data_IF_331918613383
#
_entry.id   IF_331918613383
#
_cell.length_a   1.000
_cell.length_b   1.000
_cell.length_c   1.000
_cell.angle_alpha   90.00
_cell.angle_beta   90.00
_cell.angle_gamma   90.00
#
_symmetry.space_group_name_H-M   'P 1'
#
loop_
_entity.id
_entity.type
_entity.pdbx_description
1 polymer ?
#
# COMPACT_ATOMS: atom_id res chain seq x y z
N UNK A 1 63.90 -53.40 -45.38
CA UNK A 1 63.10 -54.29 -44.81
C UNK A 1 62.00 -53.14 -44.05
N UNK A 2 60.53 -53.69 -44.12
CA UNK A 2 59.14 -52.99 -44.12
C UNK A 2 59.08 -53.38 -42.61
N UNK A 3 58.74 -52.15 -41.85
CA UNK A 3 56.85 -52.50 -40.98
C UNK A 3 57.66 -50.80 -40.32
N UNK A 4 56.37 -49.76 -40.48
CA UNK A 4 54.97 -49.83 -40.63
C UNK A 4 54.62 -49.72 -39.30
N UNK A 5 53.98 -48.45 -38.48
CA UNK A 5 52.69 -48.80 -37.68
C UNK A 5 52.33 -46.99 -37.46
N UNK A 6 51.52 -46.44 -38.49
CA UNK A 6 50.03 -46.95 -37.70
C UNK A 6 50.05 -45.77 -36.83
N UNK A 7 49.50 -44.71 -36.59
CA UNK A 7 48.07 -44.09 -36.36
C UNK A 7 47.42 -44.37 -34.78
N UNK A 8 47.12 -43.03 -34.50
CA UNK A 8 45.91 -42.85 -33.90
C UNK A 8 45.64 -41.55 -33.45
N UNK A 9 44.71 -41.17 -34.84
CA UNK A 9 44.24 -39.67 -34.38
C UNK A 9 42.72 -39.84 -33.39
N UNK A 10 42.52 -39.03 -32.50
CA UNK A 10 41.43 -38.90 -31.63
C UNK A 10 41.44 -37.61 -31.88
N UNK A 11 39.88 -37.06 -32.08
CA UNK A 11 39.98 -35.68 -31.35
C UNK A 11 39.32 -35.49 -30.17
N UNK A 12 39.80 -34.44 -29.03
CA UNK A 12 39.42 -34.03 -27.92
C UNK A 12 38.21 -33.16 -28.84
N UNK A 13 37.10 -33.51 -28.34
CA UNK A 13 36.06 -32.18 -28.58
C UNK A 13 35.54 -31.94 -27.33
N UNK A 14 35.12 -30.77 -26.86
CA UNK A 14 34.49 -30.07 -25.73
C UNK A 14 35.27 -30.06 -24.36
N UNK A 15 35.21 -28.41 -24.31
CA UNK A 15 34.60 -28.01 -23.10
C UNK A 15 34.99 -26.41 -23.47
N UNK A 16 34.76 -25.47 -24.02
CA UNK A 16 34.94 -24.10 -23.67
C UNK A 16 34.04 -23.78 -22.89
N UNK A 17 34.86 -23.68 -21.30
CA UNK A 17 34.42 -22.91 -20.35
C UNK A 17 33.67 -21.64 -20.64
N UNK A 18 32.53 -21.73 -21.25
CA UNK A 18 31.38 -20.43 -21.40
C UNK A 18 31.27 -19.90 -19.74
N UNK A 19 31.84 -18.68 -19.03
CA UNK A 19 31.53 -18.07 -18.11
C UNK A 19 30.14 -17.63 -18.26
N UNK A 20 29.28 -18.29 -18.00
CA UNK A 20 27.80 -17.82 -18.11
C UNK A 20 27.69 -16.36 -16.74
N UNK A 21 27.81 -15.59 -17.40
CA UNK A 21 27.40 -14.68 -16.06
C UNK A 21 25.64 -14.35 -16.08
N UNK A 22 25.60 -15.07 -14.59
CA UNK A 22 24.46 -15.07 -14.16
C UNK A 22 24.16 -13.82 -14.25
N UNK A 23 22.60 -13.27 -14.63
CA UNK A 23 22.00 -11.99 -14.48
C UNK A 23 22.25 -11.77 -13.27
N UNK A 24 22.52 -10.58 -12.87
CA UNK A 24 22.90 -9.94 -11.59
C UNK A 24 21.77 -9.08 -11.31
N UNK A 25 21.00 -9.99 -10.50
CA UNK A 25 19.79 -9.19 -9.72
C UNK A 25 20.45 -8.20 -8.72
N UNK A 26 20.27 -7.16 -9.47
CA UNK A 26 20.32 -5.91 -8.75
C UNK A 26 19.43 -5.54 -7.70
N UNK A 27 19.20 -6.57 -6.42
CA UNK A 27 18.85 -6.23 -5.36
C UNK A 27 19.22 -4.75 -4.97
N UNK A 28 18.42 -3.85 -5.64
CA UNK A 28 18.55 -2.62 -5.14
C UNK A 28 17.14 -2.03 -4.02
N UNK A 29 17.14 -3.35 -3.44
CA UNK A 29 16.45 -2.70 -1.59
C UNK A 29 16.91 -1.88 -0.93
N UNK A 30 17.68 -0.54 -1.10
CA UNK A 30 17.34 -0.08 -0.35
C UNK A 30 16.38 0.67 0.56
N UNK A 31 16.04 0.75 1.60
CA UNK A 31 15.04 1.14 2.40
C UNK A 31 14.31 0.42 3.71
N UNK A 32 14.85 -0.17 4.29
CA UNK A 32 14.22 -0.60 5.34
C UNK A 32 13.45 0.15 6.64
N UNK A 33 12.23 0.30 6.63
CA UNK A 33 11.54 0.53 7.77
C UNK A 33 11.10 1.71 8.70
N UNK A 34 11.41 2.64 7.75
CA UNK A 34 11.28 4.10 7.39
C UNK A 34 10.38 4.60 7.06
N UNK A 35 9.59 5.91 7.24
CA UNK A 35 8.29 6.34 7.33
C UNK A 35 8.76 6.69 5.84
N UNK A 36 7.74 6.23 4.78
CA UNK A 36 7.81 6.42 3.23
C UNK A 36 7.60 7.92 2.86
N UNK A 37 9.27 7.96 2.47
CA UNK A 37 9.28 9.25 1.67
C UNK A 37 8.18 9.82 0.46
N UNK A 38 7.42 11.03 0.97
CA UNK A 38 6.58 11.79 -0.20
C UNK A 38 6.76 12.95 -0.17
N UNK A 39 6.57 13.44 -0.74
CA UNK A 39 6.82 14.93 -1.55
C UNK A 39 7.54 15.57 -2.22
N UNK A 40 7.66 16.68 -2.50
CA UNK A 40 8.22 16.87 -4.25
C UNK A 40 9.89 16.94 -3.59
N UNK A 41 10.33 16.66 -2.50
CA UNK A 41 12.06 16.90 -2.13
C UNK A 41 12.49 15.40 -2.94
N UNK A 42 11.42 14.24 -2.72
CA UNK A 42 11.21 12.85 -2.92
C UNK A 42 11.40 12.62 -4.39
N UNK A 43 10.07 13.69 -5.12
CA UNK A 43 10.08 13.04 -6.51
C UNK A 43 11.39 13.71 -6.98
N UNK A 44 11.76 15.00 -6.69
CA UNK A 44 13.07 15.36 -7.53
C UNK A 44 13.98 14.91 -7.16
N UNK A 45 14.33 13.81 -6.25
CA UNK A 45 15.76 13.23 -5.85
C UNK A 45 15.39 12.26 -6.72
N UNK A 46 14.42 11.30 -7.39
CA UNK A 46 13.99 9.82 -8.03
C UNK A 46 14.05 11.04 -9.49
N UNK A 47 13.73 11.61 -9.55
CA UNK A 47 14.36 12.23 -11.09
C UNK A 47 15.56 12.55 -11.53
N UNK A 48 16.36 12.83 -10.44
CA UNK A 48 18.32 13.48 -10.91
C UNK A 48 18.28 12.09 -10.85
N UNK A 49 18.11 10.83 -10.09
CA UNK A 49 18.76 9.41 -10.19
C UNK A 49 18.32 9.22 -11.61
N UNK A 50 17.21 9.20 -11.89
CA UNK A 50 16.59 9.07 -13.88
C UNK A 50 17.58 9.47 -14.42
N UNK A 51 17.62 10.65 -14.49
CA UNK A 51 18.76 11.41 -15.19
C UNK A 51 20.32 11.01 -15.27
N UNK A 52 20.72 10.34 -13.89
CA UNK A 52 21.80 9.88 -13.62
C UNK A 52 21.99 8.76 -14.37
N UNK A 53 20.78 7.43 -13.89
CA UNK A 53 20.57 6.13 -14.63
C UNK A 53 20.98 6.41 -15.94
N UNK A 54 19.95 7.42 -16.73
CA UNK A 54 20.40 7.80 -18.35
C UNK A 54 21.76 8.06 -18.82
N UNK A 55 22.37 9.02 -17.83
CA UNK A 55 23.48 9.11 -18.74
C UNK A 55 24.61 7.98 -18.48
N UNK A 56 24.65 7.03 -17.20
CA UNK A 56 25.08 6.03 -17.01
C UNK A 56 25.03 5.33 -18.07
N UNK A 57 23.51 5.30 -18.85
CA UNK A 57 23.43 4.00 -20.25
C UNK A 57 23.66 4.73 -21.41
N UNK A 58 24.09 6.22 -21.21
CA UNK A 58 24.51 6.86 -22.78
C UNK A 58 23.25 7.36 -23.35
N UNK A 59 21.78 7.57 -22.55
CA UNK A 59 20.67 7.96 -22.89
C UNK A 59 20.02 9.45 -22.80
N UNK A 60 21.32 10.00 -22.30
CA UNK A 60 21.05 11.39 -22.07
C UNK A 60 21.61 12.40 -22.91
N UNK A 61 20.79 12.35 -24.53
CA UNK A 61 21.26 13.04 -25.19
C UNK A 61 20.24 12.70 -26.53
N UNK A 62 20.51 13.59 -28.04
CA UNK A 62 20.28 13.10 -28.97
C UNK A 62 21.28 12.12 -29.21
N UNK A 63 20.62 10.87 -29.57
CA UNK A 63 21.67 9.86 -29.58
C UNK A 63 22.33 9.70 -30.81
N UNK A 64 23.75 10.42 -30.80
CA UNK A 64 24.49 9.61 -32.41
C UNK A 64 25.03 8.82 -32.35
N UNK A 65 24.21 7.99 -33.51
CA UNK A 65 24.39 6.88 -34.38
C UNK A 65 25.76 5.46 -33.86
N UNK A 66 26.03 5.36 -32.45
CA UNK A 66 26.63 4.67 -31.95
C UNK A 66 26.26 3.61 -30.63
N UNK A 67 24.79 3.99 -30.30
CA UNK A 67 24.00 2.67 -30.19
C UNK A 67 24.32 1.40 -30.39
N UNK A 68 25.01 0.80 -30.05
CA UNK A 68 24.98 -0.78 -31.01
C UNK A 68 24.17 -1.69 -30.78
N UNK A 69 23.39 -1.42 -29.71
CA UNK A 69 22.10 -2.17 -29.20
C UNK A 69 21.59 -1.60 -28.54
N UNK A 70 20.03 -1.33 -28.91
CA UNK A 70 19.22 -0.45 -28.79
C UNK A 70 18.31 -0.65 -27.12
N UNK A 71 18.47 0.31 -26.32
CA UNK A 71 18.26 0.12 -24.60
C UNK A 71 17.08 0.85 -24.38
N UNK A 72 16.31 -0.09 -24.34
CA UNK A 72 15.37 0.59 -23.22
C UNK A 72 15.53 0.62 -21.96
N UNK A 73 14.75 1.92 -21.38
CA UNK A 73 14.76 1.92 -19.72
C UNK A 73 13.60 1.91 -18.92
N UNK A 74 13.69 1.10 -17.37
CA UNK A 74 12.13 1.61 -17.08
C UNK A 74 12.68 1.50 -15.64
N UNK A 75 12.19 2.48 -14.81
CA UNK A 75 12.01 3.01 -13.36
C UNK A 75 10.97 3.33 -13.13
N UNK A 76 10.46 3.25 -12.14
CA UNK A 76 9.15 3.67 -11.42
C UNK A 76 9.20 4.47 -10.02
N UNK A 77 8.39 5.62 -9.84
CA UNK A 77 8.14 6.42 -8.89
C UNK A 77 6.94 5.92 -8.07
N UNK A 78 6.74 5.60 -6.92
CA UNK A 78 5.99 5.88 -5.96
C UNK A 78 5.38 7.48 -5.95
N UNK A 79 4.15 7.46 -6.48
CA UNK A 79 3.37 8.68 -6.82
C UNK A 79 2.33 9.02 -5.79
N UNK A 80 1.74 7.87 -4.80
CA UNK A 80 0.83 7.82 -3.58
C UNK A 80 1.19 6.25 -3.19
N UNK A 81 -0.02 5.87 -2.41
CA UNK A 81 0.24 4.20 -1.55
C UNK A 81 -0.46 3.78 -3.27
N UNK A 82 -1.28 4.05 -3.50
CA UNK A 82 -1.73 3.37 -4.80
C UNK A 82 -1.67 3.51 -6.05
N UNK A 83 -0.40 4.67 -6.40
CA UNK A 83 -0.48 5.19 -7.71
C UNK A 83 1.00 4.87 -7.78
N UNK A 84 1.47 4.71 -9.08
CA UNK A 84 2.91 4.81 -9.54
C UNK A 84 3.30 5.27 -10.70
N UNK A 85 4.39 5.80 -11.14
CA UNK A 85 4.64 6.61 -12.37
C UNK A 85 5.94 5.88 -12.86
N UNK A 86 5.44 5.29 -14.30
CA UNK A 86 6.97 4.61 -15.06
C UNK A 86 7.59 5.58 -15.52
N UNK A 87 8.94 5.98 -15.48
CA UNK A 87 9.47 6.67 -16.27
C UNK A 87 10.38 5.90 -17.78
N UNK A 88 10.30 6.08 -18.65
CA UNK A 88 10.55 5.17 -20.24
C UNK A 88 11.69 6.06 -20.73
N UNK A 89 12.56 4.58 -21.26
CA UNK A 89 12.80 5.78 -22.41
C UNK A 89 13.50 4.65 -23.47
N UNK A 90 13.77 4.90 -24.58
CA UNK A 90 13.44 4.06 -25.58
C UNK A 90 14.75 4.56 -26.44
N UNK A 91 15.45 3.82 -26.96
CA UNK A 91 16.53 3.85 -28.69
C UNK A 91 16.12 3.27 -30.12
N UNK A 92 14.81 2.80 -30.11
CA UNK A 92 14.73 2.33 -31.00
C UNK A 92 15.45 3.01 -32.39
N UNK A 93 15.67 2.10 -34.09
CA UNK A 93 15.92 3.13 -34.68
C UNK A 93 14.48 3.30 -35.74
N UNK A 94 13.99 2.37 -35.36
CA UNK A 94 12.61 2.37 -35.85
C UNK A 94 11.29 2.42 -34.95
N UNK A 95 10.39 2.44 -35.70
CA UNK A 95 8.94 2.32 -34.37
C UNK A 95 9.05 1.01 -34.15
N UNK A 96 9.07 0.46 -33.11
CA UNK A 96 8.79 -0.96 -31.79
C UNK A 96 7.46 -0.20 -30.93
N UNK A 97 6.61 -1.63 -31.28
CA UNK A 97 5.48 -1.85 -30.33
C UNK A 97 6.24 -1.94 -29.27
N UNK A 98 6.45 -1.15 -28.34
CA UNK A 98 6.54 -0.93 -26.59
C UNK A 98 5.26 -1.28 -25.95
N UNK A 99 5.14 -1.81 -24.88
CA UNK A 99 4.45 -1.89 -24.08
C UNK A 99 5.01 -2.32 -22.47
N UNK A 100 4.26 -1.38 -21.61
CA UNK A 100 4.07 -1.19 -19.83
C UNK A 100 3.17 -2.24 -19.71
N UNK A 101 2.92 -3.46 -19.09
CA UNK A 101 2.45 -4.02 -18.37
C UNK A 101 2.77 -3.94 -16.98
N UNK A 102 1.40 -3.36 -15.81
CA UNK A 102 1.72 -3.20 -14.85
C UNK A 102 1.40 -3.99 -14.16
N UNK A 103 1.05 -5.55 -13.83
CA UNK A 103 1.29 -6.27 -13.71
C UNK A 103 -0.23 -7.15 -12.82
N UNK A 104 -1.22 -6.21 -12.76
CA UNK A 104 -2.42 -5.83 -12.27
C UNK A 104 -3.70 -6.53 -13.61
N UNK A 105 -3.29 -6.92 -14.83
CA UNK A 105 -3.82 -7.06 -16.32
C UNK A 105 -3.98 -6.17 -16.98
N UNK A 106 -3.46 -4.81 -16.57
CA UNK A 106 -3.94 -3.68 -17.59
C UNK A 106 -2.38 -3.22 -18.38
N UNK A 107 -2.58 -3.01 -19.13
CA UNK A 107 -1.50 -2.22 -20.06
C UNK A 107 -1.82 -1.34 -20.76
N UNK A 108 0.05 -0.24 -21.09
CA UNK A 108 -0.28 0.76 -21.92
C UNK A 108 1.10 0.79 -22.58
N UNK A 109 0.69 1.70 -24.52
CA UNK A 109 1.14 1.47 -24.94
C UNK A 109 2.49 2.53 -25.06
N UNK A 110 3.76 2.46 -25.34
CA UNK A 110 4.97 3.45 -24.96
C UNK A 110 5.32 4.15 -26.40
N UNK A 111 5.79 5.41 -26.28
CA UNK A 111 6.22 5.97 -27.46
C UNK A 111 7.53 4.94 -27.72
N UNK A 112 7.73 5.28 -29.09
CA UNK A 112 9.14 4.43 -29.64
C UNK A 112 9.38 4.82 -31.17
N UNK A 113 10.70 5.37 -31.50
CA UNK A 113 11.89 5.92 -30.22
C UNK A 113 11.08 7.28 -29.15
N UNK A 114 11.28 6.89 -28.08
CA UNK A 114 11.20 8.12 -27.16
C UNK A 114 11.30 9.68 -28.01
N UNK A 115 10.67 10.54 -28.06
CA UNK A 115 11.51 11.77 -29.04
C UNK A 115 12.03 12.75 -28.27
N UNK A 116 13.05 12.69 -29.00
CA UNK A 116 14.29 13.64 -29.01
C UNK A 116 14.43 14.90 -27.81
N UNK A 117 13.13 15.33 -27.99
CA UNK A 117 12.73 16.72 -26.93
C UNK A 117 12.70 15.77 -25.41
N UNK A 118 12.14 14.74 -25.31
CA UNK A 118 11.46 14.27 -24.11
C UNK A 118 12.83 13.81 -23.48
N UNK A 119 13.26 13.74 -22.26
CA UNK A 119 14.30 12.55 -21.57
C UNK A 119 13.84 11.44 -21.39
N UNK A 120 13.08 11.21 -20.77
CA UNK A 120 11.69 10.22 -20.56
C UNK A 120 10.01 10.39 -20.83
N UNK A 121 9.77 9.18 -21.20
CA UNK A 121 8.12 9.07 -21.50
C UNK A 121 7.80 8.85 -19.87
N UNK A 122 6.41 9.40 -19.35
CA UNK A 122 5.91 9.49 -18.12
C UNK A 122 4.56 8.70 -18.17
N UNK A 123 4.54 7.96 -17.75
CA UNK A 123 3.11 7.56 -17.99
C UNK A 123 2.52 6.60 -16.04
N UNK A 124 1.42 7.30 -15.90
CA UNK A 124 0.36 7.06 -14.70
C UNK A 124 -0.21 5.70 -14.60
N UNK A 125 0.00 5.10 -13.69
CA UNK A 125 -1.13 4.27 -13.41
C UNK A 125 -1.26 4.13 -11.96
N UNK A 126 -2.90 3.99 -11.55
CA UNK A 126 -3.06 3.46 -10.33
C UNK A 126 -4.17 1.63 -10.30
N UNK A 127 -3.40 1.53 -8.82
CA UNK A 127 -4.37 0.43 -8.00
C UNK A 127 -5.39 -0.15 -8.00
N UNK A 128 -6.21 -0.63 -8.29
CA UNK A 128 -7.56 -0.67 -7.59
C UNK A 128 -7.34 -2.14 -6.55
N UNK A 129 -6.21 -2.78 -6.08
CA UNK A 129 -5.96 -3.80 -5.36
C UNK A 129 -5.30 -3.46 -4.67
N UNK A 130 -4.69 -3.93 -3.52
CA UNK A 130 -3.45 -4.16 -2.84
C UNK A 130 -2.52 -5.15 -3.15
N UNK A 131 -1.42 -4.82 -3.57
CA UNK A 131 -0.24 -6.19 -3.70
C UNK A 131 1.01 -6.14 -4.22
N UNK A 132 1.60 -6.74 -4.73
CA UNK A 132 3.13 -6.43 -4.77
C UNK A 132 3.03 -6.56 -6.51
N UNK A 133 3.22 -6.14 -7.78
CA UNK A 133 2.68 -5.89 -8.81
C UNK A 133 4.36 -5.69 -9.46
N UNK A 134 4.88 -6.49 -10.62
CA UNK A 134 5.63 -6.95 -11.63
C UNK A 134 5.33 -5.76 -12.81
N UNK A 135 5.84 -4.60 -12.98
CA UNK A 135 5.74 -3.86 -14.23
C UNK A 135 6.58 -4.00 -14.69
N UNK A 136 6.58 -4.10 -16.01
CA UNK A 136 7.17 -4.78 -17.14
C UNK A 136 7.19 -3.82 -18.60
N UNK A 137 8.17 -3.31 -18.77
CA UNK A 137 8.23 -2.74 -20.01
C UNK A 137 9.04 -3.94 -21.31
N UNK A 138 8.15 -3.94 -21.83
CA UNK A 138 8.43 -5.24 -23.26
C UNK A 138 8.19 -4.13 -24.83
N UNK A 139 9.41 -4.78 -25.07
CA UNK A 139 10.01 -3.56 -26.32
C UNK A 139 10.88 -4.78 -27.42
N UNK A 140 9.62 -5.36 -28.32
CA UNK A 140 10.45 -6.59 -29.01
C UNK A 140 10.62 -7.07 -28.06
N UNK A 141 12.13 -8.29 -27.98
CA UNK A 141 12.53 -9.07 -27.31
C UNK A 141 13.26 -8.55 -25.84
N UNK A 142 13.42 -6.86 -25.85
CA UNK A 142 13.83 -6.42 -24.62
C UNK A 142 12.90 -6.19 -23.68
N UNK A 143 12.93 -6.91 -22.29
CA UNK A 143 12.21 -6.71 -21.49
C UNK A 143 12.78 -6.41 -19.89
N UNK A 144 12.38 -5.02 -19.75
CA UNK A 144 13.01 -4.49 -18.06
C UNK A 144 11.66 -4.69 -17.05
N UNK A 145 11.71 -4.94 -15.84
CA UNK A 145 10.91 -5.45 -14.74
C UNK A 145 11.31 -4.69 -13.67
N UNK A 146 10.26 -4.23 -12.98
CA UNK A 146 10.29 -3.44 -12.18
C UNK A 146 9.23 -3.63 -10.75
N UNK A 147 9.65 -4.18 -9.46
CA UNK A 147 8.38 -4.64 -8.88
C UNK A 147 7.98 -3.04 -8.03
N UNK A 148 6.86 -3.13 -8.02
CA UNK A 148 5.86 -2.12 -7.25
C UNK A 148 5.03 -2.78 -5.96
N UNK A 149 5.01 -2.13 -5.08
CA UNK A 149 3.70 -2.47 -3.98
C UNK A 149 2.68 -1.68 -3.76
N UNK A 150 1.89 -2.05 -4.60
CA UNK A 150 0.32 -0.79 -4.17
C UNK A 150 -0.33 -1.34 -2.61
N UNK A 151 -0.68 -0.27 -2.32
CA UNK A 151 -1.78 -0.07 -0.52
C UNK A 151 -3.17 0.38 -1.01
N UNK A 152 -4.01 -0.03 -1.28
CA UNK A 152 -5.56 0.48 -2.23
C UNK A 152 -6.50 0.68 -0.64
N UNK A 153 -6.32 2.07 -0.05
CA UNK A 153 -7.07 2.03 0.80
C UNK A 153 -8.42 1.73 0.41
N UNK A 154 -9.30 0.99 0.50
CA UNK A 154 -11.01 0.61 0.51
C UNK A 154 -11.77 0.76 1.43
N UNK A 155 -12.37 1.90 1.95
CA UNK A 155 -13.20 2.15 3.37
C UNK A 155 -14.58 0.95 3.10
N UNK A 156 -14.91 0.59 4.24
CA UNK A 156 -15.47 -0.45 4.43
C UNK A 156 -17.13 -0.06 4.41
N UNK A 157 -17.20 1.21 4.52
CA UNK A 157 -18.35 1.67 4.76
C UNK A 157 -19.25 1.57 5.86
N UNK A 158 -18.49 0.90 7.29
CA UNK A 158 -19.26 0.89 8.38
C UNK A 158 -19.98 1.50 8.76
N UNK A 159 -21.18 1.02 9.28
CA UNK A 159 -22.50 1.46 10.02
C UNK A 159 -22.98 2.17 9.42
N UNK A 160 -23.17 3.21 7.96
CA UNK A 160 -24.08 3.83 7.26
C UNK A 160 -25.44 3.31 6.86
N UNK A 161 -25.57 1.77 6.82
CA UNK A 161 -26.81 1.44 6.84
C UNK A 161 -28.01 1.21 8.10
N UNK A 162 -27.04 1.58 9.62
CA UNK A 162 -27.98 1.19 10.59
C UNK A 162 -28.88 1.92 10.55
N UNK A 163 -30.21 1.54 11.22
CA UNK A 163 -31.74 2.37 11.05
C UNK A 163 -32.13 2.55 12.45
N UNK A 164 -31.72 2.10 13.66
CA UNK A 164 -31.79 1.93 14.91
C UNK A 164 -32.23 3.14 15.82
N UNK A 165 -33.16 3.48 16.37
CA UNK A 165 -33.79 4.38 17.23
C UNK A 165 -32.59 4.82 17.90
N UNK A 166 -32.19 6.13 16.91
CA UNK A 166 -31.77 7.39 17.64
C UNK A 166 -32.15 7.98 18.42
N UNK A 167 -32.27 8.15 19.70
CA UNK A 167 -33.58 8.40 20.57
C UNK A 167 -33.02 9.75 21.44
N UNK A 168 -31.97 9.41 22.36
CA UNK A 168 -31.62 10.49 22.84
C UNK A 168 -30.79 11.52 22.17
N UNK A 169 -31.24 12.68 22.16
CA UNK A 169 -31.31 14.01 21.76
C UNK A 169 -30.68 15.04 22.86
N UNK A 170 -29.19 15.59 22.59
CA UNK A 170 -28.24 16.08 23.76
C UNK A 170 -27.45 17.16 22.91
N UNK A 171 -28.27 18.54 23.00
CA UNK A 171 -27.35 19.72 22.70
C UNK A 171 -26.05 19.81 22.94
N UNK A 172 -25.49 20.27 21.95
CA UNK A 172 -23.92 21.20 22.20
C UNK A 172 -23.72 22.27 21.27
N UNK A 173 -22.67 23.04 21.26
CA UNK A 173 -22.33 24.06 20.98
C UNK A 173 -22.51 24.05 19.10
N UNK A 174 -22.15 23.03 18.55
CA UNK A 174 -22.72 22.83 17.17
C UNK A 174 -23.37 21.98 16.36
N UNK A 175 -24.35 21.75 17.38
CA UNK A 175 -25.91 20.68 16.96
C UNK A 175 -25.88 20.08 17.94
N UNK A 176 -26.88 19.27 17.49
CA UNK A 176 -27.66 17.92 18.25
C UNK A 176 -26.73 16.84 18.57
N UNK A 177 -26.92 16.27 19.22
CA UNK A 177 -26.14 14.86 19.15
C UNK A 177 -27.08 13.44 19.53
N UNK A 178 -26.93 12.63 18.57
CA UNK A 178 -28.13 11.60 18.73
C UNK A 178 -27.24 9.88 18.92
N UNK A 179 -27.39 9.44 19.86
CA UNK A 179 -27.17 8.07 20.06
C UNK A 179 -28.47 6.75 19.91
N UNK A 180 -28.05 5.72 19.90
CA UNK A 180 -28.41 4.90 19.54
C UNK A 180 -27.87 3.58 21.19
N UNK A 181 -28.33 2.99 21.90
CA UNK A 181 -27.88 2.13 23.10
C UNK A 181 -27.63 0.56 22.69
N UNK A 182 -26.44 -0.08 21.97
CA UNK A 182 -26.54 -1.21 21.73
C UNK A 182 -26.35 -1.93 23.19
N UNK A 183 -26.04 -1.67 24.45
CA UNK A 183 -25.64 -2.21 25.19
C UNK A 183 -24.59 -3.24 25.50
N UNK A 184 -24.11 -4.34 26.00
CA UNK A 184 -23.35 -5.26 26.34
C UNK A 184 -22.96 -6.23 25.03
N UNK A 185 -24.04 -6.29 24.50
CA UNK A 185 -23.67 -7.39 23.09
C UNK A 185 -23.01 -7.01 22.52
N UNK A 186 -21.99 -8.12 21.12
CA UNK A 186 -21.12 -7.10 20.33
C UNK A 186 -22.03 -6.57 19.22
N UNK A 187 -21.20 -5.87 18.35
CA UNK A 187 -22.07 -5.20 17.46
C UNK A 187 -21.21 -5.85 16.25
N UNK A 188 -22.37 -6.57 15.27
CA UNK A 188 -21.49 -7.52 14.03
C UNK A 188 -21.94 -6.44 12.52
N UNK A 189 -20.76 -6.12 12.20
CA UNK A 189 -20.55 -5.39 10.89
C UNK A 189 -19.67 -5.94 10.04
N UNK A 190 -20.09 -5.74 8.31
CA UNK A 190 -18.98 -6.69 7.37
C UNK A 190 -17.81 -7.16 7.55
N UNK A 191 -18.79 -8.47 8.51
CA UNK A 191 -17.71 -9.56 8.81
C UNK A 191 -16.90 -9.21 10.09
N UNK A 192 -17.03 -8.08 10.75
CA UNK A 192 -16.07 -7.74 12.09
C UNK A 192 -17.40 -7.37 13.50
N UNK A 193 -16.72 -7.90 14.75
CA UNK A 193 -17.26 -8.20 15.76
C UNK A 193 -16.94 -6.74 16.45
N UNK A 194 -17.03 -5.73 16.91
CA UNK A 194 -16.93 -5.29 17.95
C UNK A 194 -17.56 -4.94 19.54
N UNK A 195 -16.98 -5.61 20.29
CA UNK A 195 -17.08 -5.67 21.53
C UNK A 195 -16.32 -4.44 22.43
N UNK A 196 -17.41 -3.96 23.57
CA UNK A 196 -16.98 -3.44 25.30
C UNK A 196 -17.95 -3.73 25.47
N UNK A 197 -17.79 -3.04 26.99
CA UNK A 197 -18.79 -3.02 27.89
C UNK A 197 -20.33 -2.99 27.75
N UNK A 198 -20.31 -1.43 27.13
CA UNK A 198 -21.81 -0.91 26.32
C UNK A 198 -21.30 -0.30 25.11
N UNK A 199 -21.66 -0.32 23.68
CA UNK A 199 -21.59 0.03 22.55
C UNK A 199 -22.73 0.87 22.22
N UNK A 200 -22.36 2.36 21.39
CA UNK A 200 -23.43 3.32 21.22
C UNK A 200 -23.46 3.07 19.52
N UNK A 201 -24.66 3.25 18.80
CA UNK A 201 -24.56 3.96 17.45
C UNK A 201 -24.80 5.57 18.18
N UNK A 202 -23.71 6.24 17.06
CA UNK A 202 -23.81 7.81 17.19
C UNK A 202 -24.01 8.37 15.73
N UNK A 203 -24.80 9.36 15.12
CA UNK A 203 -25.27 9.99 14.57
C UNK A 203 -25.00 11.91 14.71
N UNK A 204 -24.40 12.14 13.78
CA UNK A 204 -24.18 13.88 14.14
C UNK A 204 -23.51 14.45 14.97
N UNK A 205 -22.82 13.66 15.52
CA UNK A 205 -21.89 14.05 16.94
C UNK A 205 -20.81 15.22 16.14
N UNK A 206 -20.34 15.79 16.87
CA UNK A 206 -19.53 16.96 16.47
C UNK A 206 -17.96 16.20 15.71
N UNK A 207 -18.31 16.61 14.70
CA UNK A 207 -16.64 16.09 13.68
C UNK A 207 -16.33 14.79 12.55
N UNK A 208 -17.89 14.41 12.91
CA UNK A 208 -18.20 13.37 11.63
C UNK A 208 -18.04 13.88 10.27
N UNK A 209 -18.42 13.78 9.40
CA UNK A 209 -19.10 13.82 7.76
C UNK A 209 -20.63 14.09 8.00
N UNK A 210 -21.01 14.66 7.63
CA UNK A 210 -22.72 14.63 7.42
C UNK A 210 -23.45 13.48 6.87
N UNK A 211 -24.38 13.32 7.73
CA UNK A 211 -25.19 11.91 7.36
C UNK A 211 -24.08 10.68 7.92
N UNK A 212 -23.21 10.83 8.02
CA UNK A 212 -22.57 9.65 8.62
C UNK A 212 -22.74 8.96 10.09
N UNK A 213 -22.36 7.43 10.24
CA UNK A 213 -22.99 6.83 11.80
C UNK A 213 -21.87 6.38 11.95
N UNK A 214 -21.80 6.58 13.25
CA UNK A 214 -20.77 6.02 13.91
C UNK A 214 -20.61 5.10 15.04
N UNK A 215 -19.69 4.37 15.46
CA UNK A 215 -19.39 3.13 16.57
C UNK A 215 -19.03 3.75 17.81
N UNK A 216 -19.16 4.07 18.68
CA UNK A 216 -18.89 4.73 20.34
C UNK A 216 -18.53 3.31 20.57
N UNK A 217 -17.08 2.76 21.19
CA UNK A 217 -16.18 1.89 21.38
C UNK A 217 -15.63 1.69 22.57
N UNK A 218 -16.95 1.88 23.55
CA UNK A 218 -16.16 2.09 25.35
C UNK A 218 -14.65 1.89 25.75
N UNK A 219 -13.98 2.69 26.49
CA UNK A 219 -13.26 1.43 27.48
C UNK A 219 -13.34 2.15 28.65
N UNK A 220 -12.37 1.90 29.88
CA UNK A 220 -13.01 2.37 31.28
C UNK A 220 -11.72 1.78 32.07
N UNK A 221 -10.55 2.84 31.67
CA UNK A 221 -9.67 2.86 32.41
C UNK A 221 -8.51 1.17 32.54
N UNK A 222 -7.81 0.90 33.28
CA UNK A 222 -7.12 -0.50 33.26
C UNK A 222 -8.60 -1.51 33.76
N UNK A 223 -8.69 -1.82 33.11
CA UNK A 223 -9.71 -3.53 32.96
C UNK A 223 -11.04 -3.61 32.08
N UNK A 224 -11.39 -2.61 31.72
CA UNK A 224 -12.54 -2.63 30.79
C UNK A 224 -11.97 -1.79 29.38
N UNK A 225 -11.80 -2.93 28.36
CA UNK A 225 -11.50 -2.28 27.22
C UNK A 225 -12.80 -2.80 25.63
N UNK A 226 -12.13 -2.08 24.75
CA UNK A 226 -13.00 -2.34 23.72
C UNK A 226 -12.20 -3.29 22.78
N UNK A 227 -12.78 -4.56 22.27
CA UNK A 227 -11.99 -4.91 21.11
C UNK A 227 -12.96 -5.13 19.89
N UNK A 228 -12.22 -5.09 18.22
CA UNK A 228 -12.41 -5.60 17.37
C UNK A 228 -11.59 -6.61 16.99
N UNK A 229 -12.60 -7.57 16.09
CA UNK A 229 -12.14 -8.90 16.08
C UNK A 229 -13.01 -9.55 14.51
N UNK A 230 -12.64 -10.33 13.51
CA UNK A 230 -13.24 -10.93 12.81
C UNK A 230 -14.01 -11.73 13.00
N UNK A 231 -15.57 -11.91 12.79
CA UNK A 231 -17.00 -12.56 13.91
C UNK A 231 -16.15 -13.60 13.32
N UNK A 232 -15.59 -14.77 12.27
CA UNK A 232 -15.40 -15.93 11.79
C UNK A 232 -14.22 -16.30 12.63
N UNK A 233 -13.19 -15.62 13.63
CA UNK A 233 -11.62 -15.41 14.09
C UNK A 233 -10.89 -15.74 13.25
N UNK A 234 -11.14 -15.30 11.97
CA UNK A 234 -9.61 -15.45 11.20
C UNK A 234 -9.09 -14.19 11.46
N UNK A 235 -7.36 -13.80 10.91
CA UNK A 235 -6.94 -12.70 11.09
C UNK A 235 -7.03 -11.68 9.69
N UNK A 236 -7.23 -10.84 10.35
CA UNK A 236 -7.21 -9.61 9.13
C UNK A 236 -6.04 -8.48 9.02
N UNK A 237 -6.23 -7.70 7.76
CA UNK A 237 -5.04 -6.79 7.49
C UNK A 237 -5.93 -5.31 7.86
N UNK A 238 -5.08 -4.69 8.37
CA UNK A 238 -5.80 -3.60 9.02
C UNK A 238 -4.97 -2.14 8.18
N UNK A 239 -5.08 -1.67 7.16
CA UNK A 239 -4.60 -0.50 6.61
C UNK A 239 -4.64 0.67 7.20
N UNK A 240 -6.06 1.25 7.29
CA UNK A 240 -6.86 2.82 8.16
C UNK A 240 -7.65 2.46 8.98
N UNK A 241 -7.93 3.35 9.77
CA UNK A 241 -8.77 3.62 10.59
C UNK A 241 -9.09 4.97 11.19
N UNK A 242 -10.36 5.15 10.51
CA UNK A 242 -10.76 6.75 10.96
C UNK A 242 -11.59 6.66 12.04
N UNK A 243 -11.46 7.56 12.73
CA UNK A 243 -11.55 7.67 14.30
C UNK A 243 -11.65 9.10 14.79
N UNK A 244 -12.11 9.22 16.09
CA UNK A 244 -11.48 10.54 16.72
C UNK A 244 -11.78 9.97 18.70
N UNK A 245 -11.15 10.28 19.57
CA UNK A 245 -11.64 10.07 21.05
C UNK A 245 -12.30 10.84 21.25
N UNK A 246 -13.15 10.71 22.46
CA UNK A 246 -13.88 11.11 23.48
C UNK A 246 -13.79 10.96 25.03
N UNK A 247 -13.68 12.23 25.59
CA UNK A 247 -13.29 11.71 27.12
C UNK A 247 -12.21 11.81 26.85
N UNK A 248 -11.29 11.11 26.82
CA UNK A 248 -10.17 10.59 26.87
C UNK A 248 -9.42 10.19 25.55
N UNK A 249 -7.85 10.02 25.52
CA UNK A 249 -7.37 9.68 24.54
C UNK A 249 -7.41 8.44 24.34
N UNK A 250 -7.85 7.79 23.10
CA UNK A 250 -8.09 6.20 22.88
C UNK A 250 -6.57 5.95 22.04
N UNK A 251 -6.32 4.81 22.75
CA UNK A 251 -5.44 4.07 22.06
C UNK A 251 -5.69 2.54 21.71
N UNK A 252 -4.93 2.57 20.26
CA UNK A 252 -5.56 1.27 19.61
C UNK A 252 -3.88 0.38 19.82
N UNK A 253 -4.30 -0.96 19.95
CA UNK A 253 -3.25 -1.74 19.75
C UNK A 253 -3.62 -3.01 19.46
N UNK A 254 -2.79 -3.32 18.00
CA UNK A 254 -3.47 -4.42 17.35
C UNK A 254 -2.48 -5.72 17.70
N UNK A 255 -3.14 -7.12 18.00
CA UNK A 255 -2.22 -8.38 18.50
C UNK A 255 -2.42 -8.93 17.67
N UNK A 256 -1.47 -10.17 17.58
CA UNK A 256 -1.30 -11.15 16.30
C UNK A 256 -2.12 -12.86 16.88
N UNK A 257 -2.29 -13.87 16.44
CA UNK A 257 -2.63 -14.88 17.09
C UNK A 257 -1.81 -15.61 18.42
N UNK A 258 -1.05 -15.05 18.19
CA UNK A 258 0.14 -15.26 19.66
C UNK A 258 -0.13 -14.45 20.59
N UNK A 259 -0.70 -13.92 20.19
CA UNK A 259 -1.44 -12.13 21.14
C UNK A 259 0.48 -11.71 21.34
N UNK A 260 0.97 -11.33 20.49
CA UNK A 260 2.36 -10.61 20.47
C UNK A 260 1.68 -9.13 19.73
N UNK A 261 2.19 -7.97 20.24
CA UNK A 261 1.30 -6.74 19.95
C UNK A 261 2.64 -6.67 18.37
N UNK A 262 1.67 -6.61 17.30
CA UNK A 262 1.90 -5.82 16.11
C UNK A 262 2.59 -4.42 15.84
N UNK A 263 1.21 -3.47 16.21
CA UNK A 263 1.72 -1.97 16.63
C UNK A 263 0.68 -1.27 17.40
N UNK A 264 0.54 -0.19 17.36
CA UNK A 264 -0.30 0.59 18.36
C UNK A 264 -0.45 2.46 18.07
N UNK A 265 -1.24 2.92 18.13
CA UNK A 265 -1.50 3.96 17.72
C UNK A 265 -2.60 4.62 18.70
N UNK A 266 -2.56 6.14 18.61
CA UNK A 266 -3.25 7.00 19.79
C UNK A 266 -3.95 8.07 18.64
N UNK A 267 -5.29 8.21 19.23
CA UNK A 267 -6.29 9.05 18.95
C UNK A 267 -6.44 10.31 20.13
N UNK A 268 -5.10 11.49 20.23
CA UNK A 268 -5.04 12.47 20.84
C UNK A 268 -5.91 13.35 20.67
N UNK A 269 -6.95 13.73 20.03
CA UNK A 269 -7.87 14.26 19.13
C UNK A 269 -9.24 14.62 19.91
N UNK A 270 -8.89 14.88 21.41
CA UNK A 270 -9.88 14.67 22.55
C UNK A 270 -10.78 15.04 22.62
N UNK A 271 -12.43 15.86 22.47
CA UNK A 271 -13.11 16.01 23.04
C UNK A 271 -14.14 15.39 23.72
N UNK A 272 -14.72 15.97 24.43
CA UNK A 272 -15.89 15.51 25.06
C UNK A 272 -17.21 15.25 24.09
N UNK A 273 -17.61 15.73 23.29
CA UNK A 273 -18.68 15.75 22.38
C UNK A 273 -17.76 16.28 21.10
N UNK A 274 -17.32 16.52 20.46
CA UNK A 274 -17.18 17.45 18.99
C UNK A 274 -15.67 17.33 19.00
N UNK A 275 -15.31 15.88 18.59
CA UNK A 275 -13.56 15.96 18.19
C UNK A 275 -13.88 15.42 16.50
N UNK A 276 -12.93 16.18 15.79
CA UNK A 276 -13.00 15.89 14.15
C UNK A 276 -12.44 14.54 14.11
N UNK A 277 -12.85 13.88 13.31
CA UNK A 277 -12.64 12.61 12.90
C UNK A 277 -11.02 12.84 12.29
N UNK A 278 -10.15 11.80 12.04
CA UNK A 278 -8.96 11.87 11.28
C UNK A 278 -8.50 10.37 11.05
N UNK A 279 -8.01 10.05 10.19
CA UNK A 279 -7.71 8.86 9.49
C UNK A 279 -6.19 8.51 9.97
N UNK A 280 -6.27 7.29 9.98
CA UNK A 280 -4.46 6.65 10.70
C UNK A 280 -4.26 5.72 9.72
N UNK A 281 -3.18 5.95 8.69
CA UNK A 281 -2.53 4.87 8.27
C UNK A 281 -1.73 3.76 9.02
N UNK A 282 -2.05 2.66 8.92
CA UNK A 282 -2.06 1.95 9.79
C UNK A 282 -0.77 0.35 9.46
N UNK A 283 -1.28 0.23 8.17
CA UNK A 283 -0.66 -0.80 7.87
C UNK A 283 -0.54 -2.17 8.28
N UNK A 284 -1.02 -2.49 9.54
CA UNK A 284 -1.07 -3.62 10.04
C UNK A 284 -1.41 -4.96 9.59
N UNK A 285 -0.57 -6.36 9.31
CA UNK A 285 -0.70 -7.58 8.58
C UNK A 285 -1.14 -8.76 9.84
N UNK A 286 -1.95 -9.63 9.47
CA UNK A 286 -2.25 -10.86 10.20
C UNK A 286 -2.83 -10.51 11.63
N UNK A 287 -3.40 -9.43 12.07
CA UNK A 287 -4.38 -8.56 13.32
C UNK A 287 -5.60 -10.23 13.38
N UNK A 288 -5.18 -10.32 15.01
CA UNK A 288 -6.36 -11.00 15.31
C UNK A 288 -6.96 -9.91 15.96
N UNK A 289 -6.78 -9.48 16.99
CA UNK A 289 -7.95 -8.57 17.21
C UNK A 289 -7.09 -7.37 17.44
N UNK A 290 -7.31 -6.30 17.60
CA UNK A 290 -7.45 -4.52 18.15
C UNK A 290 -8.20 -4.25 19.48
N UNK A 291 -7.28 -4.46 20.75
CA UNK A 291 -7.26 -3.49 21.73
C UNK A 291 -7.49 -2.25 21.86
N UNK A 292 -9.01 -1.31 22.69
CA UNK A 292 -8.85 -0.26 22.97
C UNK A 292 -8.83 -0.11 23.93
N UNK A 293 -8.06 1.35 24.57
CA UNK A 293 -7.45 1.39 25.42
C UNK A 293 -7.52 3.04 25.89
N UNK A 294 -7.50 3.25 27.30
CA UNK A 294 -7.32 4.70 27.65
C UNK A 294 -6.69 4.85 28.68
N UNK A 295 -6.85 6.16 29.76
CA UNK A 295 -6.17 6.56 30.54
C UNK A 295 -7.33 6.70 31.43
N UNK A 296 -8.55 6.54 30.85
CA UNK A 296 -9.57 6.94 31.82
C UNK A 296 -11.33 6.21 31.21
N UNK A 297 -12.08 7.10 31.55
CA UNK A 297 -13.11 7.02 30.83
C UNK A 297 -13.40 7.54 29.48
N UNK A 298 -13.57 6.71 28.36
CA UNK A 298 -13.80 7.22 27.38
C UNK A 298 -14.65 6.33 26.23
N UNK A 299 -14.34 7.06 24.42
CA UNK A 299 -14.31 6.10 23.85
C UNK A 299 -13.75 6.43 22.54
N UNK A 300 -13.44 5.56 21.89
CA UNK A 300 -13.15 5.35 20.75
C UNK A 300 -14.25 5.49 20.07
N UNK A 301 -14.61 6.92 19.21
CA UNK A 301 -15.83 7.22 17.71
C UNK A 301 -14.84 6.06 16.79
N UNK A 302 -15.74 5.14 16.28
CA UNK A 302 -15.26 4.39 14.95
C UNK A 302 -16.08 5.15 14.01
N UNK A 303 -15.14 5.86 12.96
CA UNK A 303 -16.46 6.17 11.60
C UNK A 303 -16.16 5.10 10.80
N UNK A 304 -14.81 4.92 10.64
CA UNK A 304 -14.79 3.52 9.25
C UNK A 304 -13.58 2.88 9.96
N UNK A 305 -12.98 1.87 8.72
CA UNK A 305 -11.82 1.85 8.64
C UNK A 305 -11.21 0.59 7.14
N UNK A 306 -10.49 0.49 6.76
CA UNK A 306 -10.23 -0.26 5.57
C UNK A 306 -9.38 -1.78 6.05
N UNK A 307 -9.83 -2.56 6.17
CA UNK A 307 -9.56 -4.46 6.21
C UNK A 307 -9.45 -5.17 5.21
N UNK A 308 -9.44 -6.08 5.54
CA UNK A 308 -9.48 -7.13 4.67
C UNK A 308 -9.25 -8.61 5.42
N UNK A 309 -10.03 -9.34 5.70
CA UNK A 309 -10.27 -10.54 6.31
C UNK A 309 -10.04 -11.44 5.42
N UNK A 310 -8.60 -12.44 6.11
CA UNK A 310 -7.69 -13.45 5.78
C UNK A 310 -8.31 -14.34 5.35
N UNK A 311 -8.74 -15.32 4.13
CA UNK A 311 -9.45 -16.42 4.15
C UNK A 311 -8.45 -17.88 4.31
#
# INVERSE_FOLDING_TARGET
MKKIASVLLLPLLLAACGTSSAPQSADHSLLGGAPVAAGQDYVQAFEAKVQSDLKALGLDGDLSAQAVAPKSYLNVLRMSDSTARAYIKTTYPAETGCTVDWGDSSTTGAATPTPTNIASEQQNHEYQESGTYAIKLTCGTDVKTVNFTATVITALDLFDTYSGPLSYTYPTSTGNFRYDGLGSAPYLEKGFNFVSEANFMMKFGGGLPTNHTSLLIRFNGPGSNGTINATNNATFNLKTLTANALFWDAKITAYDSSNIEIGSSTFSNRSELVAPVETRVLNWNNVKYIKVTGGGFGYLNLDDMSATINR
#
